data_IF_764419307396
#
_entry.id   IF_764419307396
#
_cell.length_a   1.000
_cell.length_b   1.000
_cell.length_c   1.000
_cell.angle_alpha   90.00
_cell.angle_beta   90.00
_cell.angle_gamma   90.00
#
_symmetry.space_group_name_H-M   'P 1'
#
loop_
_entity.id
_entity.type
_entity.pdbx_description
1 polymer ?
#
# COMPACT_ATOMS: atom_id res chain seq x y z
N UNK A 1 -13.12 2.84 13.20
CA UNK A 1 -13.75 4.01 12.20
C UNK A 1 -12.89 5.65 12.02
N UNK A 2 -11.90 5.62 13.14
CA UNK A 2 -10.97 6.95 12.77
C UNK A 2 -9.81 6.83 11.91
N UNK A 3 -8.90 5.60 11.89
CA UNK A 3 -8.10 5.16 10.94
C UNK A 3 -8.39 5.26 9.56
N UNK A 4 -9.30 4.41 9.18
CA UNK A 4 -9.91 4.37 7.68
C UNK A 4 -10.61 5.55 7.20
N UNK A 5 -10.57 6.82 8.28
CA UNK A 5 -11.14 8.19 7.54
C UNK A 5 -9.40 8.76 7.25
N UNK A 6 -8.32 8.60 8.39
CA UNK A 6 -7.58 9.00 8.28
C UNK A 6 -6.53 8.33 7.10
N UNK A 7 -6.52 7.38 7.21
CA UNK A 7 -6.16 6.97 5.81
C UNK A 7 -6.79 7.07 4.22
N UNK A 8 -7.78 7.08 4.62
CA UNK A 8 -8.62 7.93 3.04
C UNK A 8 -7.84 9.68 2.76
N UNK A 9 -8.51 10.19 3.98
CA UNK A 9 -7.65 11.74 3.85
C UNK A 9 -6.11 11.51 3.11
N UNK A 10 -5.37 10.81 3.69
CA UNK A 10 -4.09 10.53 3.13
C UNK A 10 -4.04 10.70 1.92
N UNK A 11 -4.72 9.59 1.22
CA UNK A 11 -5.20 8.35 0.12
C UNK A 11 -5.41 9.78 -0.66
N UNK A 12 -6.26 10.94 -0.46
CA UNK A 12 -6.64 12.03 -0.96
C UNK A 12 -6.04 13.41 -1.65
N UNK A 13 -5.50 13.28 -0.20
CA UNK A 13 -4.24 14.40 -0.05
C UNK A 13 -3.03 13.79 -0.91
N UNK A 14 -2.39 12.74 -1.00
CA UNK A 14 -1.50 12.04 -2.07
C UNK A 14 -1.93 12.30 -3.24
N UNK A 15 -3.48 12.12 -3.81
CA UNK A 15 -4.15 12.26 -5.14
C UNK A 15 -4.09 13.35 -5.83
N UNK A 16 -3.98 14.90 -4.71
CA UNK A 16 -4.35 15.99 -4.97
C UNK A 16 -2.87 16.63 -5.37
N UNK A 17 -1.64 15.89 -4.59
CA UNK A 17 -0.16 16.26 -4.85
C UNK A 17 0.13 15.35 -6.38
N UNK A 18 -0.13 14.13 -6.63
CA UNK A 18 -0.35 13.91 -7.85
C UNK A 18 -0.33 15.20 -9.10
N UNK A 19 -1.42 15.19 -8.78
CA UNK A 19 -2.48 16.26 -10.15
C UNK A 19 -1.44 17.28 -10.05
N UNK A 20 -1.62 18.28 -8.77
CA UNK A 20 -0.34 19.33 -9.14
C UNK A 20 1.13 18.81 -9.47
N UNK A 21 1.80 17.80 -9.33
CA UNK A 21 2.83 17.38 -9.95
C UNK A 21 2.92 17.61 -11.11
N UNK A 22 1.73 16.91 -11.62
CA UNK A 22 1.52 16.38 -13.70
C UNK A 22 1.16 17.83 -14.57
N UNK A 23 0.83 19.04 -13.39
CA UNK A 23 0.66 20.06 -13.80
C UNK A 23 1.31 21.29 -13.81
N UNK A 24 2.72 20.86 -12.94
CA UNK A 24 3.73 22.00 -12.51
C UNK A 24 4.83 21.36 -12.99
N UNK A 25 5.30 20.03 -12.97
CA UNK A 25 6.50 18.98 -13.12
C UNK A 25 7.10 18.32 -14.27
N UNK A 26 8.09 18.43 -14.55
CA UNK A 26 8.82 17.98 -15.95
C UNK A 26 8.83 16.15 -15.34
N UNK A 27 7.81 15.29 -15.47
CA UNK A 27 8.04 14.16 -15.30
C UNK A 27 9.31 13.30 -15.99
N UNK A 28 9.89 13.63 -17.07
CA UNK A 28 10.77 12.66 -17.82
C UNK A 28 12.17 13.44 -17.13
N UNK A 29 12.11 14.64 -16.70
CA UNK A 29 13.13 15.24 -16.18
C UNK A 29 13.40 14.54 -14.84
N UNK A 30 12.33 14.92 -14.03
CA UNK A 30 12.31 13.80 -12.85
C UNK A 30 12.49 12.26 -12.77
N UNK A 31 12.35 12.06 -13.52
CA UNK A 31 12.41 10.46 -13.89
C UNK A 31 14.01 10.10 -14.28
N UNK A 32 14.90 11.27 -15.08
CA UNK A 32 15.77 11.24 -15.38
C UNK A 32 16.85 10.75 -14.08
N UNK A 33 16.11 12.02 -13.16
CA UNK A 33 17.04 12.54 -11.93
C UNK A 33 16.91 10.98 -11.35
N UNK A 34 15.94 10.42 -11.09
CA UNK A 34 15.49 9.05 -10.24
C UNK A 34 16.20 7.67 -10.57
N UNK A 35 15.99 7.97 -11.89
CA UNK A 35 17.58 6.90 -12.55
C UNK A 35 18.78 6.79 -12.30
N UNK A 36 19.50 7.79 -12.20
CA UNK A 36 20.93 8.12 -12.93
C UNK A 36 21.78 8.82 -11.59
N UNK A 37 20.20 9.23 -10.18
CA UNK A 37 21.61 9.73 -9.33
C UNK A 37 21.25 8.22 -8.25
N UNK A 38 22.33 8.18 -7.35
CA UNK A 38 22.10 7.12 -6.41
C UNK A 38 20.87 7.51 -5.25
N UNK A 39 20.83 8.57 -4.87
CA UNK A 39 19.53 8.22 -3.72
C UNK A 39 18.34 8.61 -4.63
N UNK A 40 18.06 9.00 -5.93
CA UNK A 40 17.23 8.42 -6.55
C UNK A 40 16.79 7.19 -6.78
N UNK A 41 17.79 5.97 -6.63
CA UNK A 41 17.78 4.42 -7.21
C UNK A 41 17.57 4.28 -5.58
N UNK A 42 17.86 4.96 -4.81
CA UNK A 42 17.35 4.25 -3.64
C UNK A 42 15.95 4.50 -3.20
N UNK A 43 15.64 5.21 -3.56
CA UNK A 43 13.79 6.21 -3.45
C UNK A 43 13.13 5.27 -4.37
N UNK A 44 13.49 5.06 -5.67
CA UNK A 44 12.67 3.92 -6.68
C UNK A 44 12.88 2.45 -5.78
N UNK A 45 13.62 1.81 -5.24
CA UNK A 45 13.65 0.65 -4.61
C UNK A 45 13.00 0.45 -3.33
N UNK A 46 12.97 1.79 -2.72
CA UNK A 46 11.78 1.70 -1.20
C UNK A 46 10.55 1.51 -1.64
N UNK A 47 10.27 2.57 -3.14
CA UNK A 47 9.04 3.44 -3.34
C UNK A 47 8.58 1.13 -3.62
N UNK A 48 9.53 0.12 -4.77
CA UNK A 48 8.66 -0.89 -5.12
C UNK A 48 9.17 -2.06 -4.27
N UNK A 49 9.40 -2.21 -3.25
CA UNK A 49 10.13 -2.74 -1.85
C UNK A 49 8.62 -2.79 -1.65
N UNK A 50 8.25 -1.54 -1.11
CA UNK A 50 6.90 -1.07 0.00
C UNK A 50 5.86 -1.73 -1.02
N UNK A 51 5.60 -1.29 -1.70
CA UNK A 51 4.63 -1.70 -2.99
C UNK A 51 4.63 -3.53 -3.10
N UNK A 52 5.60 -3.73 -3.20
CA UNK A 52 5.95 -5.53 -3.16
C UNK A 52 5.38 -6.59 -1.80
N UNK A 53 6.10 -5.71 -0.72
CA UNK A 53 5.48 -5.83 0.53
C UNK A 53 4.27 -6.00 0.69
N UNK A 54 3.53 -4.70 -0.03
CA UNK A 54 1.97 -4.67 0.22
C UNK A 54 1.31 -5.44 -0.80
N UNK A 55 1.64 -6.16 -2.02
CA UNK A 55 1.07 -7.19 -2.62
C UNK A 55 1.39 -8.43 -1.79
N UNK A 56 2.44 -8.97 -0.41
CA UNK A 56 1.77 -9.83 -0.03
C UNK A 56 0.93 -9.92 1.05
N UNK A 57 0.69 -8.38 1.80
CA UNK A 57 0.21 -8.50 2.43
C UNK A 57 -1.77 -8.50 2.07
N UNK A 58 -1.65 -8.18 0.31
CA UNK A 58 -3.06 -8.18 0.07
C UNK A 58 -3.34 -9.18 -0.59
N UNK A 59 -2.84 -10.98 -0.72
CA UNK A 59 -2.44 -12.05 -1.16
C UNK A 59 -3.05 -12.84 0.10
N UNK A 60 -2.01 -12.08 1.30
CA UNK A 60 -2.62 -13.01 2.40
C UNK A 60 -4.10 -12.76 3.01
N UNK A 61 -4.57 -11.28 2.99
CA UNK A 61 -5.74 -10.72 3.49
C UNK A 61 -6.95 -11.43 2.26
N UNK A 62 -6.48 -11.44 1.24
CA UNK A 62 -7.77 -11.34 -0.25
C UNK A 62 -7.87 -13.08 0.01
N UNK A 63 -8.84 -13.82 -0.14
CA UNK A 63 -9.02 -15.31 -0.51
C UNK A 63 -9.06 -15.33 -1.86
N UNK A 64 -9.52 -14.76 -2.51
CA UNK A 64 -10.30 -14.92 -3.66
C UNK A 64 -8.45 -14.85 -4.93
N UNK A 65 -7.97 -15.18 -5.74
CA UNK A 65 -7.21 -15.10 -6.74
C UNK A 65 -7.46 -14.03 -7.29
N UNK A 66 -8.65 -13.62 -7.87
CA UNK A 66 -9.36 -12.38 -9.05
C UNK A 66 -8.87 -11.02 -8.09
N UNK A 67 -9.43 -11.28 -6.87
CA UNK A 67 -9.52 -10.14 -5.96
C UNK A 67 -7.67 -9.63 -5.45
N UNK A 68 -7.32 -10.93 -5.42
CA UNK A 68 -5.62 -10.38 -5.57
C UNK A 68 -5.16 -9.67 -6.60
N UNK A 69 -5.80 -10.31 -7.93
CA UNK A 69 -4.79 -10.17 -9.35
C UNK A 69 -5.61 -8.59 -9.24
N UNK A 70 -6.63 -8.10 -9.05
CA UNK A 70 -7.36 -6.76 -9.19
C UNK A 70 -6.34 -5.73 -8.30
N UNK A 71 -6.49 -5.95 -7.33
CA UNK A 71 -5.69 -5.05 -6.26
C UNK A 71 -4.55 -5.13 -6.29
N UNK A 72 -3.25 -6.25 -6.97
CA UNK A 72 -1.96 -6.13 -6.99
C UNK A 72 -1.54 -5.75 -8.51
N UNK A 73 -2.62 -6.25 -9.50
CA UNK A 73 -1.90 -5.78 -10.65
C UNK A 73 -1.68 -3.94 -11.19
N UNK A 74 -2.74 -2.86 -10.34
CA UNK A 74 -2.40 -1.71 -10.78
C UNK A 74 -1.21 -1.15 -9.69
N UNK A 75 -1.05 -2.29 -8.79
CA UNK A 75 0.13 -1.11 -7.99
C UNK A 75 1.41 -0.26 -8.56
N UNK A 76 2.18 -0.90 -9.50
CA UNK A 76 2.95 -0.66 -9.92
C UNK A 76 3.10 0.72 -10.59
N UNK A 77 1.67 1.18 -11.12
CA UNK A 77 1.37 2.01 -11.64
C UNK A 77 0.89 3.44 -11.20
N UNK A 78 0.31 2.85 -9.66
CA UNK A 78 -0.83 3.94 -9.15
C UNK A 78 -0.05 4.00 -7.35
N UNK A 79 0.86 3.05 -7.43
CA UNK A 79 1.15 3.05 -6.23
C UNK A 79 0.53 3.27 -4.90
N UNK A 80 1.04 4.03 -4.04
CA UNK A 80 0.19 4.39 -2.81
C UNK A 80 -1.11 5.13 -2.65
N UNK A 81 -1.48 5.24 -3.81
CA UNK A 81 -2.66 5.91 -4.30
C UNK A 81 -3.71 5.00 -4.34
N UNK A 82 -3.51 3.50 -4.62
CA UNK A 82 -4.27 2.80 -4.84
C UNK A 82 -4.00 1.28 -3.78
N UNK A 83 -2.98 1.48 -3.08
CA UNK A 83 -2.70 1.34 -1.59
C UNK A 83 -4.02 1.80 -0.73
N UNK A 84 -3.51 2.95 -0.52
CA UNK A 84 -4.62 3.47 0.21
C UNK A 84 -6.46 3.14 0.18
N UNK A 85 -6.72 2.99 -1.54
CA UNK A 85 -8.09 2.59 -1.68
C UNK A 85 -8.18 1.44 -1.25
N UNK A 86 -7.07 0.45 -1.24
CA UNK A 86 -7.21 -1.19 -0.99
C UNK A 86 -8.12 -0.92 0.47
N UNK A 87 -6.73 -0.06 1.12
CA UNK A 87 -7.41 -0.30 2.86
C UNK A 87 -8.32 0.22 3.11
N UNK A 88 -9.07 1.49 2.25
CA UNK A 88 -10.54 1.70 2.64
C UNK A 88 -11.16 0.99 2.61
N UNK A 89 -11.35 0.59 0.96
CA UNK A 89 -12.67 -0.08 0.66
C UNK A 89 -12.26 -1.95 1.29
N UNK A 90 -11.24 -2.41 1.98
CA UNK A 90 -10.91 -3.55 2.78
C UNK A 90 -10.95 -3.34 3.88
N UNK A 91 -11.00 -2.19 4.48
CA UNK A 91 -10.78 -2.00 5.80
C UNK A 91 -11.68 -3.15 7.07
N UNK A 92 -12.85 -3.52 6.93
CA UNK A 92 -13.41 -4.44 7.90
C UNK A 92 -13.12 -6.05 7.31
N UNK A 93 -12.54 -6.33 6.19
CA UNK A 93 -12.00 -7.66 6.21
C UNK A 93 -10.56 -7.30 7.00
N UNK A 94 -9.96 -6.07 6.92
CA UNK A 94 -8.58 -6.50 6.94
C UNK A 94 -8.14 -6.54 8.18
N UNK A 95 -9.25 -5.69 9.13
CA UNK A 95 -9.50 -5.21 10.49
C UNK A 95 -9.62 -6.96 10.80
N UNK A 96 -10.71 -7.53 10.90
CA UNK A 96 -11.31 -9.15 11.00
C UNK A 96 -10.01 -9.96 10.75
N UNK A 97 -9.26 -9.65 9.86
CA UNK A 97 -8.28 -11.03 9.71
C UNK A 97 -7.14 -10.47 10.62
N UNK A 98 -6.27 -9.25 11.05
CA UNK A 98 -5.69 -8.70 11.66
C UNK A 98 -5.95 -9.00 13.52
N UNK A 99 -7.58 -9.03 13.75
CA UNK A 99 -7.98 -9.49 15.01
C UNK A 99 -7.85 -11.20 15.07
N UNK A 100 -8.53 -11.86 13.91
CA UNK A 100 -8.09 -13.11 14.26
C UNK A 100 -6.29 -13.62 14.42
N UNK A 101 -5.55 -13.23 13.32
CA UNK A 101 -4.34 -13.61 13.75
C UNK A 101 -3.65 -12.81 15.05
N UNK A 102 -4.01 -11.98 15.35
CA UNK A 102 -3.40 -11.23 16.89
C UNK A 102 -3.94 -12.35 17.88
N UNK A 103 -5.18 -12.78 17.80
CA UNK A 103 -6.32 -13.70 18.76
C UNK A 103 -5.51 -15.21 18.46
N UNK A 104 -4.54 -15.94 17.44
CA UNK A 104 -3.94 -16.78 16.98
C UNK A 104 -3.09 -17.21 18.30
N UNK A 105 -2.06 -15.63 17.78
CA UNK A 105 -0.50 -16.22 18.74
C UNK A 105 -1.16 -15.76 19.65
N UNK A 106 -1.82 -15.06 20.52
CA UNK A 106 -2.11 -15.16 22.25
C UNK A 106 -2.29 -16.40 22.73
N UNK A 107 -3.28 -17.02 22.36
CA UNK A 107 -3.41 -18.58 22.51
C UNK A 107 -2.20 -19.31 22.36
N UNK A 108 -1.63 -19.30 21.69
CA UNK A 108 -0.52 -20.17 21.41
C UNK A 108 0.93 -19.57 23.03
N UNK A 109 0.89 -18.84 23.11
CA UNK A 109 1.59 -18.24 24.40
C UNK A 109 0.96 -18.79 25.72
N UNK A 110 -0.13 -18.58 25.66
CA UNK A 110 -1.45 -18.97 27.15
C UNK A 110 -1.29 -20.91 27.27
N UNK A 111 -0.49 -21.33 26.00
CA UNK A 111 -0.88 -22.89 26.19
C UNK A 111 1.41 -22.84 25.92
N UNK A 112 1.71 -22.56 26.59
CA UNK A 112 3.14 -22.36 26.74
C UNK A 112 3.60 -21.95 28.11
N UNK A 113 2.80 -21.96 28.84
CA UNK A 113 3.20 -21.40 30.09
C UNK A 113 2.33 -22.82 30.75
#
# INVERSE_FOLDING_TARGET
MQLRIIIGLFGLAFGLLIVWASLTGDFWATGSFLTSDPWGIVSLVDLYLGLFLFVVIIALVERRPLAVLLWCLPLPFLGNLWTALWFVVRWHKIRDWAGHAVASVRGQEQKAL
#
